data_IF_614542426897
#
_entry.id   IF_614542426897
#
_cell.length_a   1.000
_cell.length_b   1.000
_cell.length_c   1.000
_cell.angle_alpha   90.00
_cell.angle_beta   90.00
_cell.angle_gamma   90.00
#
_symmetry.space_group_name_H-M   'P 1'
#
loop_
_entity.id
_entity.type
_entity.pdbx_description
1 polymer ?
#
# COMPACT_ATOMS: atom_id res chain seq x y z
N UNK A 1 -0.74 -6.30 12.50
CA UNK A 1 0.79 -6.71 13.48
C UNK A 1 0.55 -7.87 13.98
N UNK A 2 -0.25 -8.34 14.59
CA UNK A 2 -0.60 -9.68 15.58
C UNK A 2 -1.36 -10.66 14.51
N UNK A 3 -1.76 -10.00 13.50
CA UNK A 3 -2.36 -11.29 12.55
C UNK A 3 -0.96 -12.04 11.85
N UNK A 4 -0.18 -11.05 10.91
CA UNK A 4 0.76 -11.21 10.37
C UNK A 4 1.71 -11.65 11.00
N UNK A 5 2.07 -11.31 12.42
CA UNK A 5 3.12 -12.76 12.82
C UNK A 5 2.31 -13.82 13.36
N UNK A 6 1.41 -13.76 13.29
CA UNK A 6 0.92 -15.38 13.56
C UNK A 6 0.75 -15.95 12.37
N UNK A 7 0.46 -15.42 10.95
CA UNK A 7 0.17 -16.32 9.74
C UNK A 7 1.72 -16.53 8.98
N UNK A 8 3.01 -15.57 9.48
CA UNK A 8 3.69 -15.62 8.63
C UNK A 8 4.94 -15.82 10.39
N UNK A 9 5.52 -16.94 10.74
CA UNK A 9 6.74 -17.07 11.43
C UNK A 9 7.83 -16.44 11.11
N UNK A 10 8.21 -16.01 11.81
CA UNK A 10 9.59 -15.05 11.40
C UNK A 10 9.04 -13.94 9.86
N UNK A 11 8.58 -13.03 10.14
CA UNK A 11 8.12 -12.16 9.00
C UNK A 11 9.37 -11.36 8.75
N UNK A 12 10.13 -11.23 9.43
CA UNK A 12 11.49 -10.00 8.89
C UNK A 12 11.78 -10.56 7.63
N UNK A 13 11.82 -9.36 6.51
CA UNK A 13 12.08 -10.02 5.50
C UNK A 13 11.57 -10.92 4.65
N UNK A 14 10.27 -11.11 5.07
CA UNK A 14 8.85 -12.37 4.28
C UNK A 14 8.24 -11.08 3.83
N UNK A 15 7.93 -11.41 2.39
CA UNK A 15 7.05 -10.56 1.42
C UNK A 15 5.87 -10.82 1.45
N UNK A 16 4.94 -9.59 1.78
CA UNK A 16 3.47 -10.05 1.67
C UNK A 16 2.87 -9.20 0.71
N UNK A 17 1.86 -9.73 -0.34
CA UNK A 17 1.46 -9.10 -1.53
C UNK A 17 0.16 -8.50 -1.38
N UNK A 18 -0.07 -7.72 -1.43
CA UNK A 18 -1.53 -7.16 -1.95
C UNK A 18 -2.18 -7.11 -3.05
N UNK A 19 -3.23 -7.76 -3.61
CA UNK A 19 -3.87 -7.78 -4.82
C UNK A 19 -5.43 -7.32 -4.68
N UNK A 20 -5.74 -6.36 -4.68
CA UNK A 20 -6.43 -5.35 -4.62
C UNK A 20 -6.69 -3.68 -5.07
N UNK A 21 -7.79 -3.72 -4.87
CA UNK A 21 -7.90 -1.83 -5.73
C UNK A 21 -8.29 -1.62 -4.14
N UNK A 22 -8.19 -0.09 -4.37
CA UNK A 22 -7.60 1.08 -3.06
C UNK A 22 -8.93 0.60 -2.37
N UNK A 23 -8.75 0.26 -1.07
CA UNK A 23 -9.50 -0.07 0.49
C UNK A 23 -8.97 0.46 1.37
N UNK A 24 -9.50 0.16 2.33
CA UNK A 24 -9.14 0.53 3.75
C UNK A 24 -7.72 -0.19 4.34
N UNK A 25 -8.83 -1.32 4.10
CA UNK A 25 -7.67 -2.93 4.45
C UNK A 25 -6.40 -2.27 4.21
N UNK A 26 -6.05 -2.10 2.18
CA UNK A 26 -5.09 -2.16 1.46
C UNK A 26 -3.63 -1.43 2.75
N UNK A 27 -4.25 -0.29 3.42
CA UNK A 27 -3.81 0.67 3.87
C UNK A 27 -3.02 -0.13 5.14
N UNK A 28 -4.01 -0.58 5.86
CA UNK A 28 -3.85 -1.20 7.10
C UNK A 28 -2.56 -2.53 7.01
N UNK A 29 -3.14 -3.44 5.88
CA UNK A 29 -1.88 -4.31 5.42
C UNK A 29 -0.92 -3.82 5.01
N UNK A 30 -0.47 -2.61 4.38
CA UNK A 30 0.78 -2.22 4.07
C UNK A 30 1.53 -1.97 5.33
N UNK A 31 1.09 -1.07 6.47
CA UNK A 31 1.27 -0.91 7.58
C UNK A 31 1.67 -1.48 8.46
N UNK A 32 0.94 -2.74 8.66
CA UNK A 32 0.93 -4.01 9.57
C UNK A 32 2.02 -4.59 8.91
N UNK A 33 2.24 -4.87 7.36
CA UNK A 33 3.48 -5.46 7.16
C UNK A 33 4.79 -4.60 7.31
N UNK A 34 4.96 -3.62 7.49
CA UNK A 34 5.93 -2.79 7.63
C UNK A 34 6.22 -2.92 8.92
N UNK A 35 5.12 -2.43 9.95
CA UNK A 35 6.07 -2.69 11.20
C UNK A 35 6.00 -3.89 11.79
N UNK A 36 5.71 -5.43 11.46
CA UNK A 36 5.90 -6.53 11.45
C UNK A 36 7.33 -6.46 11.38
N UNK A 37 7.67 -5.61 10.26
CA UNK A 37 9.06 -5.95 9.49
C UNK A 37 9.34 -7.10 8.23
N UNK A 38 7.91 -7.26 7.63
CA UNK A 38 8.22 -7.91 6.43
C UNK A 38 7.78 -6.77 5.77
N UNK A 39 8.00 -7.34 4.39
CA UNK A 39 8.42 -6.79 2.99
C UNK A 39 6.53 -6.55 2.03
N UNK A 40 6.71 -5.20 1.67
CA UNK A 40 5.09 -5.16 0.81
C UNK A 40 5.57 -5.27 -0.64
N UNK A 41 4.81 -6.31 -1.15
CA UNK A 41 4.94 -6.68 -2.62
C UNK A 41 3.44 -5.74 -3.11
N UNK A 42 3.48 -4.58 -3.63
CA UNK A 42 2.09 -4.43 -4.24
C UNK A 42 1.75 -4.91 -6.06
N UNK A 43 0.80 -5.64 -6.10
CA UNK A 43 0.29 -6.45 -7.33
C UNK A 43 -0.85 -5.25 -8.12
N UNK A 44 -0.28 -5.48 -9.49
CA UNK A 44 -2.00 -4.76 -10.37
C UNK A 44 -2.75 -6.11 -10.42
N UNK A 45 -4.10 -5.66 -9.93
CA UNK A 45 -5.18 -6.73 -10.28
C UNK A 45 -5.45 -6.71 -11.64
N UNK A 46 -5.46 -5.34 -12.21
CA UNK A 46 -5.82 -5.10 -13.70
C UNK A 46 -4.73 -6.38 -14.75
N UNK A 47 -4.06 -6.92 -14.30
CA UNK A 47 -2.98 -7.46 -14.96
C UNK A 47 -3.49 -9.19 -15.47
N UNK A 48 -3.44 -9.86 -16.40
CA UNK A 48 -3.93 -11.01 -17.32
C UNK A 48 -3.19 -11.92 -15.98
N UNK A 49 -3.87 -13.20 -16.48
CA UNK A 49 -3.04 -14.09 -15.45
C UNK A 49 -1.37 -14.55 -15.49
N UNK A 50 -1.02 -14.90 -16.72
CA UNK A 50 0.61 -14.67 -17.24
C UNK A 50 1.31 -13.57 -16.83
N UNK A 51 1.01 -12.79 -16.25
CA UNK A 51 1.52 -11.58 -15.53
C UNK A 51 1.72 -11.84 -14.36
N UNK A 52 0.56 -11.98 -13.90
CA UNK A 52 0.17 -11.92 -12.44
C UNK A 52 1.18 -13.19 -11.85
N UNK A 53 1.04 -14.47 -12.20
CA UNK A 53 1.87 -15.44 -12.24
C UNK A 53 3.12 -15.09 -12.26
N UNK A 54 3.67 -14.71 -13.22
CA UNK A 54 5.15 -14.39 -13.37
C UNK A 54 5.39 -13.28 -12.28
N UNK A 55 4.88 -12.44 -11.71
CA UNK A 55 5.13 -11.39 -10.91
C UNK A 55 5.00 -11.97 -9.58
N UNK A 56 4.13 -13.01 -9.36
CA UNK A 56 4.14 -13.32 -8.17
C UNK A 56 5.02 -14.74 -7.74
N UNK A 57 5.48 -15.33 -9.29
CA UNK A 57 6.52 -16.34 -9.22
C UNK A 57 7.81 -15.83 -8.87
N UNK A 58 8.17 -14.75 -9.33
CA UNK A 58 9.12 -13.63 -9.52
C UNK A 58 9.71 -13.17 -7.66
N UNK A 59 8.36 -12.62 -7.64
CA UNK A 59 8.89 -12.36 -5.82
C UNK A 59 8.59 -13.10 -4.60
N UNK A 60 8.26 -14.31 -4.75
CA UNK A 60 7.97 -15.73 -3.85
C UNK A 60 7.18 -15.17 -2.71
N UNK A 61 5.95 -14.53 -2.22
CA UNK A 61 5.31 -14.10 -1.27
C UNK A 61 5.17 -15.07 -0.54
N UNK A 62 5.16 -14.86 0.75
CA UNK A 62 4.79 -15.51 1.75
C UNK A 62 2.99 -15.69 2.15
N UNK A 63 2.56 -14.57 1.84
CA UNK A 63 0.69 -14.09 2.17
C UNK A 63 0.94 -13.56 1.06
N UNK A 64 -0.58 -13.82 0.23
CA UNK A 64 -0.96 -12.90 -0.25
C UNK A 64 -2.75 -12.11 -0.25
N UNK A 65 -2.40 -11.29 0.43
CA UNK A 65 -4.29 -11.14 0.83
C UNK A 65 -4.68 -10.28 -0.65
N UNK A 66 -6.19 -10.48 -0.90
CA UNK A 66 -7.03 -9.79 -1.61
C UNK A 66 -8.04 -9.90 -1.34
N UNK A 67 -8.83 -8.64 -1.77
CA UNK A 67 -10.19 -8.17 -1.57
C UNK A 67 -11.33 -9.51 -2.36
N UNK A 68 -10.92 -10.10 -2.62
CA UNK A 68 -11.89 -11.42 -2.69
C UNK A 68 -12.77 -11.11 -4.02
N UNK A 69 -12.47 -9.88 -5.19
CA UNK A 69 -13.17 -9.65 -6.17
C UNK A 69 -12.71 -10.72 -7.13
N UNK A 70 -13.22 -11.11 -8.52
CA UNK A 70 -12.65 -11.73 -8.99
C UNK A 70 -12.40 -10.55 -10.67
N UNK A 71 -11.16 -10.89 -10.73
CA UNK A 71 -10.34 -9.91 -12.15
C UNK A 71 -10.12 -10.70 -13.09
N UNK A 72 -11.24 -11.51 -13.14
CA UNK A 72 -10.86 -12.64 -14.47
C UNK A 72 -9.90 -13.86 -13.88
N UNK A 73 -9.30 -14.23 -13.06
CA UNK A 73 -7.85 -14.83 -12.78
C UNK A 73 -8.27 -15.70 -11.71
N UNK A 74 -9.21 -15.48 -10.92
CA UNK A 74 -9.58 -16.10 -9.27
C UNK A 74 -9.36 -17.39 -9.46
N UNK A 75 -9.97 -18.43 -9.90
CA UNK A 75 -9.58 -20.02 -10.00
C UNK A 75 -8.17 -20.75 -10.38
N UNK A 76 -7.41 -19.68 -11.35
CA UNK A 76 -6.45 -19.69 -11.04
C UNK A 76 -5.39 -19.38 -10.20
N UNK A 77 -5.57 -18.10 -9.62
CA UNK A 77 -4.83 -17.69 -8.67
C UNK A 77 -5.29 -18.58 -7.39
N UNK A 78 -6.57 -19.10 -6.86
CA UNK A 78 -6.82 -20.01 -5.86
C UNK A 78 -5.91 -21.70 -6.06
N UNK A 79 -6.01 -22.08 -7.03
CA UNK A 79 -5.37 -23.18 -8.09
C UNK A 79 -3.80 -23.03 -7.44
N UNK A 80 -2.96 -22.01 -7.90
CA UNK A 80 -1.55 -21.68 -7.70
C UNK A 80 -1.02 -21.19 -6.54
N UNK A 81 -2.20 -20.34 -5.20
CA UNK A 81 -1.62 -19.89 -4.46
C UNK A 81 -2.45 -20.19 -3.17
N UNK A 82 -3.63 -21.15 -2.96
CA UNK A 82 -4.72 -21.02 -2.37
C UNK A 82 -3.98 -21.36 -1.09
N UNK A 83 -3.11 -21.87 -0.60
CA UNK A 83 -2.29 -22.36 0.52
C UNK A 83 -2.22 -20.89 1.52
N UNK A 84 -1.37 -19.95 0.40
CA UNK A 84 -1.08 -18.82 0.92
C UNK A 84 -2.07 -17.64 0.97
N UNK A 85 -3.04 -17.95 0.26
CA UNK A 85 -3.98 -16.71 -0.07
C UNK A 85 -5.19 -16.09 1.14
N UNK A 86 -5.36 -15.20 1.51
CA UNK A 86 -6.09 -14.33 2.36
C UNK A 86 -6.65 -13.72 2.37
N UNK A 87 -8.15 -13.64 2.51
CA UNK A 87 -9.14 -11.99 2.30
C UNK A 87 -8.40 -10.55 3.06
N UNK A 88 -8.36 -9.52 2.52
CA UNK A 88 -7.55 -8.48 2.80
C UNK A 88 -8.05 -8.05 4.77
N UNK A 89 -9.34 -8.77 4.65
CA UNK A 89 -9.90 -8.36 5.86
C UNK A 89 -9.37 -9.43 7.38
N UNK A 90 -9.21 -10.05 7.20
CA UNK A 90 -8.07 -11.22 7.98
C UNK A 90 -7.58 -10.64 9.74
N UNK A 91 -7.51 -9.89 9.43
CA UNK A 91 -7.20 -8.91 10.35
C UNK A 91 -7.76 -8.57 11.37
N UNK A 92 -8.91 -8.65 11.06
CA UNK A 92 -10.13 -7.75 12.08
C UNK A 92 -10.67 -8.17 13.36
N UNK A 93 -10.16 -9.90 13.19
CA UNK A 93 -10.31 -10.47 14.48
C UNK A 93 -9.44 -10.51 15.05
N UNK A 94 -8.42 -10.08 14.84
CA UNK A 94 -6.99 -9.74 15.50
C UNK A 94 -6.90 -9.04 16.92
N UNK A 95 -6.37 -9.38 17.91
CA UNK A 95 -6.18 -8.40 19.27
C UNK A 95 -4.93 -7.24 18.79
N UNK A 96 -5.03 -6.26 19.11
CA UNK A 96 -4.35 -5.40 18.81
C UNK A 96 -2.60 -5.68 19.62
N UNK A 97 -1.30 -5.38 18.47
CA UNK A 97 -0.17 -5.61 18.79
C UNK A 97 0.19 -4.86 20.14
N UNK A 98 0.63 -4.90 20.68
CA UNK A 98 1.31 -4.13 22.22
C UNK A 98 2.67 -3.62 21.74
N UNK A 99 3.30 -4.21 21.25
CA UNK A 99 4.64 -4.22 20.94
C UNK A 99 5.21 -3.78 19.87
N UNK A 100 5.33 -2.87 19.00
CA UNK A 100 5.81 -2.36 17.60
C UNK A 100 6.86 -1.81 17.67
N UNK A 101 7.78 -2.57 17.61
CA UNK A 101 9.59 -2.33 17.83
C UNK A 101 9.78 -1.91 16.06
N UNK A 102 9.92 -1.29 15.56
CA UNK A 102 10.46 -1.16 14.19
C UNK A 102 12.22 -1.94 14.74
N UNK A 103 12.31 -2.98 14.09
CA UNK A 103 13.78 -3.65 14.23
C UNK A 103 14.56 -3.77 12.40
N UNK A 104 13.48 -2.85 11.82
CA UNK A 104 14.68 -2.44 9.98
C UNK A 104 15.45 -1.88 10.01
N UNK A 105 16.47 -2.07 9.61
CA UNK A 105 17.54 -1.16 8.74
C UNK A 105 17.41 -0.37 7.93
N UNK A 106 17.97 0.54 7.80
CA UNK A 106 17.89 1.84 6.98
C UNK A 106 18.14 0.91 5.37
N UNK A 107 18.58 0.18 5.25
CA UNK A 107 19.30 -0.65 4.19
C UNK A 107 18.11 -2.01 4.05
N UNK A 108 17.65 -2.42 4.87
CA UNK A 108 16.64 -3.31 4.42
C UNK A 108 15.77 -3.13 3.59
N UNK A 109 15.15 -4.18 2.35
CA UNK A 109 14.13 -3.87 1.92
C UNK A 109 13.18 -3.87 2.56
N UNK A 110 12.00 -2.93 2.21
CA UNK A 110 11.05 -2.42 2.47
C UNK A 110 9.92 -2.47 1.89
N UNK A 111 9.50 -2.40 0.57
CA UNK A 111 8.76 -2.62 -0.32
C UNK A 111 9.24 -2.99 -1.94
N UNK A 112 8.97 -3.60 -2.29
CA UNK A 112 8.63 -4.41 -3.82
C UNK A 112 7.41 -3.79 -4.98
N UNK A 113 7.52 -2.89 -6.23
CA UNK A 113 6.82 -2.58 -6.38
C UNK A 113 7.29 -3.03 -8.20
N UNK A 114 6.51 -2.77 -8.93
CA UNK A 114 6.46 -3.94 -10.44
C UNK A 114 6.76 -2.11 -11.42
N UNK A 115 6.93 -2.69 -12.34
CA UNK A 115 7.37 -1.51 -13.29
C UNK A 115 6.93 -1.99 -15.05
N UNK A 116 5.94 -1.14 -15.48
CA UNK A 116 5.58 -1.56 -16.92
C UNK A 116 6.13 -2.48 -17.65
N UNK A 117 7.86 -2.07 -17.59
CA UNK A 117 9.17 -2.47 -18.19
C UNK A 117 8.48 -2.30 -19.70
N UNK A 118 9.32 -1.07 -20.29
CA UNK A 118 9.37 -0.91 -21.67
C UNK A 118 9.78 -1.69 -22.96
N UNK A 119 10.59 -2.39 -22.35
CA UNK A 119 11.35 -3.77 -23.11
C UNK A 119 11.20 -5.00 -22.68
N UNK A 120 10.03 -5.39 -22.24
CA UNK A 120 9.35 -6.78 -21.75
C UNK A 120 9.01 -7.11 -20.55
N UNK A 121 8.97 -8.31 -20.02
CA UNK A 121 8.59 -8.51 -18.98
C UNK A 121 8.58 -7.53 -17.63
N UNK A 122 8.01 -7.63 -16.65
CA UNK A 122 7.64 -6.66 -15.46
C UNK A 122 8.84 -6.86 -14.68
N UNK A 123 9.43 -5.37 -13.86
CA UNK A 123 10.87 -5.84 -13.25
C UNK A 123 10.30 -5.54 -11.68
N UNK A 124 10.26 -5.96 -10.48
CA UNK A 124 10.29 -5.43 -9.47
C UNK A 124 11.67 -4.63 -8.94
N UNK A 125 10.99 -3.39 -8.66
CA UNK A 125 11.66 -2.67 -7.82
C UNK A 125 11.94 -2.56 -7.05
N UNK A 126 13.67 -2.65 -5.86
CA UNK A 126 13.56 -2.75 -4.73
C UNK A 126 13.77 -1.21 -3.71
N UNK A 127 12.77 -1.28 -2.89
CA UNK A 127 13.14 0.20 -2.03
C UNK A 127 13.22 -0.25 -1.10
N UNK A 128 14.43 0.24 -0.71
CA UNK A 128 14.74 0.03 1.24
C UNK A 128 14.11 0.88 2.31
N UNK A 129 13.82 0.79 3.18
CA UNK A 129 13.35 1.74 4.27
C UNK A 129 13.98 3.54 3.33
N UNK A 130 15.73 3.31 4.05
CA UNK A 130 15.58 4.70 3.21
C UNK A 130 15.57 5.20 2.19
N UNK A 131 15.52 4.59 0.98
CA UNK A 131 15.04 5.34 -0.41
C UNK A 131 13.32 5.84 0.09
N UNK A 132 12.43 4.78 0.65
CA UNK A 132 11.20 5.15 0.70
C UNK A 132 10.93 6.13 1.49
N UNK A 133 11.73 6.26 2.91
CA UNK A 133 11.43 7.29 4.20
C UNK A 133 12.36 8.76 3.48
N UNK A 134 13.27 8.65 2.46
CA UNK A 134 14.09 9.81 2.10
C UNK A 134 12.38 10.84 1.46
N UNK A 135 11.85 9.94 0.34
CA UNK A 135 10.84 10.33 -0.56
C UNK A 135 9.85 11.22 0.38
N UNK A 136 9.04 9.97 1.17
CA UNK A 136 8.15 10.41 2.08
C UNK A 136 8.47 11.87 2.96
N UNK A 137 9.47 11.54 3.50
CA UNK A 137 10.27 13.01 4.02
C UNK A 137 10.19 14.38 3.41
N UNK A 138 10.51 14.12 2.31
CA UNK A 138 10.34 15.32 1.59
C UNK A 138 9.30 15.69 0.88
N UNK A 139 8.47 14.98 0.84
CA UNK A 139 7.11 15.30 0.69
C UNK A 139 6.32 16.10 1.90
N UNK A 140 6.71 15.65 3.16
CA UNK A 140 6.56 15.87 4.23
C UNK A 140 6.47 17.21 4.62
N UNK A 141 8.06 17.62 3.97
CA UNK A 141 8.44 19.29 4.22
C UNK A 141 7.71 19.71 2.91
N UNK A 142 7.37 19.82 2.17
CA UNK A 142 7.16 20.14 1.09
C UNK A 142 5.90 20.35 1.17
N UNK A 143 4.89 19.52 1.48
CA UNK A 143 3.36 19.69 1.99
C UNK A 143 3.71 21.33 3.46
N UNK A 144 4.51 20.65 4.12
CA UNK A 144 4.79 22.17 5.41
C UNK A 144 4.64 23.37 4.27
N UNK A 145 5.89 23.93 3.77
CA UNK A 145 5.76 25.02 2.98
C UNK A 145 4.71 25.18 2.06
N UNK A 146 4.04 23.98 1.52
CA UNK A 146 2.41 24.51 0.92
C UNK A 146 1.46 24.90 2.13
N UNK A 147 1.26 24.36 2.81
CA UNK A 147 0.55 24.95 4.06
C UNK A 147 0.97 26.16 4.40
N UNK A 148 2.32 26.38 4.77
CA UNK A 148 2.75 28.02 5.17
C UNK A 148 2.55 29.04 3.79
N UNK A 149 2.62 28.41 2.88
CA UNK A 149 2.35 29.48 1.56
C UNK A 149 0.63 29.44 1.60
N UNK A 150 0.16 28.84 1.50
CA UNK A 150 -1.37 29.19 1.61
C UNK A 150 -2.13 30.07 3.22
N UNK A 151 -1.41 30.02 4.05
CA UNK A 151 -1.91 30.81 5.73
C UNK A 151 -1.18 32.42 5.26
N UNK A 152 -0.46 32.01 4.44
CA UNK A 152 0.23 33.81 4.16
C UNK A 152 -0.75 34.21 2.94
N UNK A 153 -0.75 33.59 1.87
CA UNK A 153 -1.47 34.04 0.73
C UNK A 153 -2.91 34.10 1.20
N UNK A 154 -3.45 33.37 1.47
CA UNK A 154 -5.05 32.80 1.29
C UNK A 154 -5.85 32.50 3.14
N UNK A 155 -5.37 34.06 3.37
CA UNK A 155 -5.54 34.10 4.79
C UNK A 155 -7.17 33.32 5.57
N UNK A 156 -8.20 33.73 4.83
CA UNK A 156 -9.43 33.15 4.84
C UNK A 156 -9.50 31.96 4.93
N UNK A 157 -8.80 31.31 4.74
CA UNK A 157 -8.81 29.63 4.33
C UNK A 157 -8.11 28.86 5.08
N UNK A 158 -7.95 28.68 6.95
CA UNK A 158 -7.20 28.68 7.71
C UNK A 158 -7.72 27.09 8.26
N UNK A 159 -8.12 26.32 7.25
CA UNK A 159 -8.67 24.83 7.37
C UNK A 159 -6.97 24.34 7.64
N UNK A 160 -6.65 24.02 8.67
CA UNK A 160 -5.09 23.19 8.53
C UNK A 160 -5.33 21.77 8.58
N UNK A 161 -6.29 21.48 8.03
CA UNK A 161 -6.29 19.80 7.72
C UNK A 161 -7.14 19.75 6.40
N UNK A 162 -5.86 19.27 5.68
CA UNK A 162 -6.12 19.15 4.23
C UNK A 162 -6.37 17.70 4.33
N UNK A 163 -6.83 17.80 3.35
CA UNK A 163 -7.66 16.28 2.74
C UNK A 163 -7.15 15.89 0.85
N UNK A 164 -6.57 14.58 1.21
CA UNK A 164 -6.49 14.57 -0.41
C UNK A 164 -7.06 12.76 -1.15
N UNK A 165 -7.78 13.16 -2.38
CA UNK A 165 -8.47 12.33 -2.53
C UNK A 165 -7.64 11.27 -4.10
N UNK A 166 -7.15 10.15 -3.43
CA UNK A 166 -6.25 9.55 -4.21
C UNK A 166 -6.94 8.41 -4.99
N UNK A 167 -7.15 8.93 -6.25
CA UNK A 167 -7.88 8.30 -7.16
C UNK A 167 -7.11 7.39 -8.49
N UNK A 168 -6.08 7.77 -7.66
CA UNK A 168 -4.86 6.05 -8.72
C UNK A 168 -4.83 5.07 -8.02
N UNK A 169 -4.13 3.86 -8.44
CA UNK A 169 -4.13 2.80 -7.68
C UNK A 169 -3.21 2.54 -6.98
N UNK A 170 -3.59 2.22 -5.39
CA UNK A 170 -2.32 1.57 -4.46
C UNK A 170 -1.05 1.49 -4.96
N UNK A 171 -1.39 0.10 -6.04
CA UNK A 171 0.14 -0.16 -6.75
C UNK A 171 1.29 0.93 -7.46
N UNK A 172 0.84 1.97 -7.18
CA UNK A 172 1.90 3.35 -8.11
C UNK A 172 2.40 3.57 -6.64
N UNK A 173 3.62 3.82 -6.76
CA UNK A 173 4.64 4.36 -5.59
C UNK A 173 4.17 5.85 -5.72
N UNK A 174 3.64 6.65 -6.32
CA UNK A 174 3.34 8.18 -6.02
C UNK A 174 2.01 7.93 -5.43
N UNK A 175 0.83 7.31 -5.20
CA UNK A 175 -0.26 6.83 -4.59
C UNK A 175 -0.26 6.07 -3.28
N UNK A 176 0.68 5.49 -3.84
CA UNK A 176 1.31 4.54 -2.29
C UNK A 176 1.84 5.53 -1.12
N UNK A 177 3.02 6.22 -1.81
CA UNK A 177 3.55 6.91 -1.01
C UNK A 177 2.52 8.06 -0.03
N UNK A 178 1.44 8.49 -0.48
CA UNK A 178 0.37 9.69 0.37
C UNK A 178 0.15 8.61 1.31
N UNK A 179 -0.16 7.40 1.51
CA UNK A 179 -0.48 6.29 2.60
C UNK A 179 0.43 6.86 3.88
N UNK A 180 1.49 7.14 3.27
CA UNK A 180 2.57 7.54 4.69
C UNK A 180 2.41 9.12 4.70
N UNK A 181 2.74 9.74 3.91
CA UNK A 181 2.69 11.65 3.81
C UNK A 181 1.80 11.83 4.46
N UNK A 182 0.36 11.59 4.19
CA UNK A 182 -0.92 12.29 4.84
C UNK A 182 -1.08 12.05 6.15
N UNK A 183 -1.22 10.95 6.62
CA UNK A 183 -1.33 10.82 8.37
C UNK A 183 -0.17 11.18 9.16
N UNK A 184 1.27 11.50 8.15
CA UNK A 184 2.30 12.31 9.64
C UNK A 184 2.08 13.38 9.71
N UNK A 185 1.10 14.32 8.76
CA UNK A 185 0.26 15.44 9.21
C UNK A 185 -0.71 15.83 9.01
N UNK A 186 -0.88 14.44 9.82
CA UNK A 186 -2.57 14.49 10.48
C UNK A 186 -3.70 15.12 9.58
N UNK A 187 -3.37 15.03 8.02
CA UNK A 187 -4.61 15.17 7.31
C UNK A 187 -5.02 13.62 6.63
N UNK A 188 -6.14 13.88 6.51
CA UNK A 188 -7.40 12.92 5.94
C UNK A 188 -6.98 12.58 4.27
N UNK A 189 -6.66 10.94 4.39
CA UNK A 189 -6.55 10.58 2.85
C UNK A 189 -7.88 9.46 2.74
N UNK A 190 -8.76 10.21 1.64
CA UNK A 190 -9.81 9.69 1.21
C UNK A 190 -9.22 8.61 -0.44
N UNK A 191 -9.71 7.26 -0.22
CA UNK A 191 -9.42 6.69 -1.03
C UNK A 191 -10.65 5.91 -2.03
N UNK A 192 -10.30 6.52 -3.63
CA UNK A 192 -11.51 6.32 -4.31
C UNK A 192 -11.04 4.70 -4.81
N UNK A 193 -11.96 3.45 -4.59
CA UNK A 193 -12.12 2.45 -5.31
C UNK A 193 -11.88 2.02 -6.67
N UNK A 194 -12.33 3.21 -7.54
CA UNK A 194 -12.54 2.65 -9.10
C UNK A 194 -12.31 4.24 -9.26
N UNK A 195 -11.67 4.90 -10.61
CA UNK A 195 -12.09 5.73 -11.24
C UNK A 195 -13.20 6.24 -11.74
N UNK A 196 -14.27 4.94 -11.96
CA UNK A 196 -15.39 4.94 -12.25
C UNK A 196 -16.50 5.70 -11.43
N UNK A 197 -16.24 5.59 -10.01
CA UNK A 197 -17.12 5.94 -8.85
C UNK A 197 -16.57 7.28 -8.78
N UNK A 198 -15.68 8.20 -9.51
CA UNK A 198 -14.89 9.46 -9.00
C UNK A 198 -15.90 10.50 -8.63
N UNK A 199 -16.98 10.90 -9.37
CA UNK A 199 -18.50 11.54 -8.93
C UNK A 199 -18.99 11.05 -7.91
N UNK A 200 -19.09 10.21 -7.83
CA UNK A 200 -19.86 9.77 -6.68
C UNK A 200 -18.78 10.59 -5.19
N UNK A 201 -17.94 9.55 -5.60
CA UNK A 201 -16.62 9.75 -3.95
C UNK A 201 -16.24 10.90 -3.85
N UNK A 202 -16.26 11.89 -4.51
CA UNK A 202 -16.21 13.46 -4.39
C UNK A 202 -17.18 14.12 -3.37
N UNK A 203 -18.70 13.54 -4.26
CA UNK A 203 -19.45 14.20 -3.32
C UNK A 203 -20.30 13.50 -2.11
N UNK A 204 -19.14 12.96 -1.48
CA UNK A 204 -19.33 12.21 -0.05
C UNK A 204 -18.08 13.03 0.94
N UNK A 205 -17.18 13.01 0.11
CA UNK A 205 -16.44 14.64 0.37
C UNK A 205 -16.65 15.81 1.36
N UNK A 206 -17.84 16.23 1.11
CA UNK A 206 -18.22 17.18 1.75
C UNK A 206 -19.06 17.12 3.20
#
# INVERSE_FOLDING_TARGET
VTYLRGAIPDIKGKRVALLSKNCYEYGVNAFGTILAGGVVVTLNQKKTWPELEYEIGLVEPSLILNDGIDYGCRDQLVAAYGPILRPMDSFKDSEPAMDITNTRGHDDLMVLMFTSGTTGRSKAVMLSERNFFTTTGAQVVFGGAMLDYKHTHMPENKNDVLSNFCILPLFHLGTFICLFVWPCKGWALNLSSDLRDFYRDVRLMH
#
